data_IF_503714595749
#
_entry.id   IF_503714595749
#
_cell.length_a   1.000
_cell.length_b   1.000
_cell.length_c   1.000
_cell.angle_alpha   90.00
_cell.angle_beta   90.00
_cell.angle_gamma   90.00
#
_symmetry.space_group_name_H-M   'P 1'
#
loop_
_entity.id
_entity.type
_entity.pdbx_description
1 polymer ?
#
# COMPACT_ATOMS: atom_id res chain seq x y z
N UNK A 1 -1.35 -12.29 -15.46
CA UNK A 1 0.28 -12.34 -14.68
C UNK A 1 1.18 -11.78 -15.42
N UNK A 2 1.87 -10.49 -14.91
CA UNK A 2 3.10 -10.09 -15.66
C UNK A 2 4.06 -11.00 -15.65
N UNK A 3 4.59 -11.50 -16.55
CA UNK A 3 5.85 -12.56 -16.39
C UNK A 3 7.28 -11.97 -15.63
N UNK A 4 7.29 -10.16 -15.45
CA UNK A 4 8.38 -10.07 -14.81
C UNK A 4 7.99 -8.50 -14.40
N UNK A 5 8.74 -7.74 -13.23
CA UNK A 5 8.55 -6.04 -13.00
C UNK A 5 8.81 -5.14 -14.14
N UNK A 6 10.19 -5.64 -14.80
CA UNK A 6 10.29 -4.68 -16.05
C UNK A 6 9.52 -4.47 -16.97
N UNK A 7 8.24 -5.28 -16.80
CA UNK A 7 7.07 -5.38 -18.25
C UNK A 7 6.21 -4.52 -16.84
N UNK A 8 5.89 -4.36 -15.87
CA UNK A 8 4.88 -3.66 -14.84
C UNK A 8 5.23 -2.36 -14.99
N UNK A 9 6.67 -1.95 -14.68
CA UNK A 9 7.38 -0.89 -14.28
C UNK A 9 7.18 0.09 -15.54
N UNK A 10 7.19 -0.78 -16.92
CA UNK A 10 7.66 -0.31 -18.50
C UNK A 10 6.29 0.40 -18.77
N UNK A 11 5.23 -0.61 -18.39
CA UNK A 11 3.46 -0.12 -18.62
C UNK A 11 3.47 1.23 -17.90
N UNK A 12 3.82 0.88 -16.17
CA UNK A 12 3.46 1.96 -15.68
C UNK A 12 3.97 3.27 -16.05
N UNK A 13 5.60 3.46 -16.25
CA UNK A 13 5.73 4.58 -16.78
C UNK A 13 5.25 4.72 -18.32
N UNK A 14 4.87 4.15 -19.10
CA UNK A 14 4.48 4.96 -20.48
C UNK A 14 3.02 4.95 -20.43
N UNK A 15 2.48 4.82 -19.61
CA UNK A 15 0.77 5.11 -19.47
C UNK A 15 0.47 6.22 -18.42
N UNK A 16 1.88 6.36 -17.44
CA UNK A 16 0.88 7.81 -16.38
C UNK A 16 0.72 7.22 -15.32
N UNK A 17 1.35 6.04 -14.56
CA UNK A 17 0.99 5.37 -13.79
C UNK A 17 2.05 6.03 -12.51
N UNK A 18 3.00 5.73 -12.88
CA UNK A 18 4.12 5.76 -11.74
C UNK A 18 5.52 6.69 -12.94
N UNK A 19 6.05 7.48 -12.06
CA UNK A 19 7.10 8.26 -13.20
C UNK A 19 8.24 8.16 -11.97
N UNK A 20 9.49 8.40 -12.28
CA UNK A 20 10.48 8.38 -11.47
C UNK A 20 10.56 10.02 -10.81
N UNK A 21 10.76 10.18 -9.48
CA UNK A 21 10.74 11.14 -8.84
C UNK A 21 12.26 11.98 -9.12
N UNK A 22 11.78 13.72 -9.69
CA UNK A 22 12.67 14.00 -10.31
C UNK A 22 13.47 14.41 -11.22
N UNK A 23 13.13 13.16 -12.46
CA UNK A 23 13.63 12.77 -13.57
C UNK A 23 14.23 13.90 -14.26
N UNK A 24 13.91 14.86 -14.47
CA UNK A 24 14.83 15.79 -14.81
C UNK A 24 16.11 16.47 -14.26
N UNK A 25 16.25 16.06 -12.89
CA UNK A 25 17.88 16.32 -12.22
C UNK A 25 18.27 14.77 -12.22
N UNK A 26 17.96 14.24 -13.00
CA UNK A 26 18.47 12.81 -13.14
C UNK A 26 18.19 11.44 -11.68
N UNK A 27 16.51 12.14 -10.79
CA UNK A 27 16.10 11.51 -10.09
C UNK A 27 16.77 11.55 -8.82
N UNK A 28 16.21 10.85 -7.61
CA UNK A 28 16.19 10.83 -6.42
C UNK A 28 16.00 8.76 -6.21
N UNK A 29 17.04 8.49 -5.85
CA UNK A 29 17.32 6.95 -5.20
C UNK A 29 15.65 6.77 -5.40
N UNK A 30 15.18 5.45 -5.62
CA UNK A 30 13.84 4.87 -5.00
C UNK A 30 12.65 5.91 -4.62
N UNK A 31 12.69 7.36 -5.10
CA UNK A 31 11.61 7.99 -5.02
C UNK A 31 10.97 8.16 -6.30
N UNK A 32 9.78 8.08 -6.33
CA UNK A 32 8.27 8.08 -7.13
C UNK A 32 7.11 8.78 -7.14
N UNK A 33 6.63 8.95 -8.36
CA UNK A 33 5.39 10.19 -8.08
C UNK A 33 4.50 9.40 -9.08
N UNK A 34 3.57 9.53 -8.79
CA UNK A 34 2.19 9.05 -9.31
C UNK A 34 1.57 9.74 -10.25
N UNK A 35 1.89 9.30 -11.64
CA UNK A 35 1.40 10.20 -12.63
C UNK A 35 0.02 10.36 -12.61
N UNK A 36 -1.05 10.69 -13.34
CA UNK A 36 -2.64 11.28 -13.84
C UNK A 36 -3.28 9.61 -13.68
N UNK A 37 -2.80 8.50 -13.97
CA UNK A 37 -3.65 7.36 -13.70
C UNK A 37 -3.22 6.65 -12.36
N UNK A 38 -2.11 6.96 -12.43
CA UNK A 38 -1.63 6.47 -10.78
C UNK A 38 -2.43 6.75 -9.88
N UNK A 39 -1.97 8.44 -9.50
CA UNK A 39 -3.23 8.97 -8.56
C UNK A 39 -4.43 8.74 -8.45
N UNK A 40 -5.15 8.21 -9.23
CA UNK A 40 -6.97 7.85 -9.41
C UNK A 40 -6.67 6.41 -8.96
N UNK A 41 -6.16 5.55 -9.45
CA UNK A 41 -5.86 4.52 -9.32
C UNK A 41 -5.75 4.63 -7.71
N UNK A 42 -4.81 5.30 -6.88
CA UNK A 42 -4.52 4.82 -5.52
C UNK A 42 -4.90 5.10 -4.71
N UNK A 43 -6.18 6.68 -5.13
CA UNK A 43 -7.03 7.59 -4.27
C UNK A 43 -8.06 6.61 -4.51
N UNK A 44 -8.73 5.54 -5.42
CA UNK A 44 -9.91 5.00 -5.39
C UNK A 44 -9.63 3.81 -4.26
N UNK A 45 -7.78 2.95 -4.63
CA UNK A 45 -7.86 2.39 -3.60
C UNK A 45 -8.00 2.50 -1.86
N UNK A 46 -7.51 3.87 -2.08
CA UNK A 46 -7.83 4.44 -0.17
C UNK A 46 -9.22 4.56 -0.08
N UNK A 47 -9.99 5.31 -1.38
CA UNK A 47 -11.70 4.87 -0.63
C UNK A 47 -12.23 4.11 -0.76
N UNK A 48 -11.95 2.64 -1.15
CA UNK A 48 -12.51 1.45 -1.10
C UNK A 48 -12.15 1.34 0.44
N UNK A 49 -10.99 1.35 0.58
CA UNK A 49 -10.62 1.16 2.20
C UNK A 49 -11.27 1.64 3.41
N UNK A 50 -11.14 2.97 2.90
CA UNK A 50 -11.87 3.95 3.69
C UNK A 50 -12.92 3.64 4.19
N UNK A 51 -14.05 3.02 2.92
CA UNK A 51 -15.50 3.27 3.02
C UNK A 51 -15.72 1.34 3.45
N UNK A 52 -15.07 0.48 3.24
CA UNK A 52 -15.02 -0.90 4.06
C UNK A 52 -14.56 -0.89 5.23
N UNK A 53 -13.53 -0.24 5.66
CA UNK A 53 -13.30 -0.12 7.22
C UNK A 53 -13.45 0.73 8.21
N UNK A 54 -13.83 1.32 7.78
CA UNK A 54 -14.49 2.80 8.87
C UNK A 54 -15.43 3.64 8.35
N UNK A 55 -16.14 3.71 6.91
CA UNK A 55 -18.05 4.19 6.80
C UNK A 55 -18.25 2.99 7.17
N UNK A 56 -18.67 1.89 6.90
CA UNK A 56 -19.28 0.56 6.62
C UNK A 56 -19.53 0.16 8.27
N UNK A 57 -18.72 0.55 8.65
CA UNK A 57 -18.35 -0.37 10.15
C UNK A 57 -18.71 0.85 11.50
N UNK A 58 -19.54 -0.63 12.24
CA UNK A 58 -20.29 0.35 13.09
C UNK A 58 -19.47 0.57 14.45
N UNK A 59 -18.05 -0.03 14.19
CA UNK A 59 -16.94 0.18 15.15
C UNK A 59 -16.31 1.24 15.03
N UNK A 60 -15.80 1.49 13.89
CA UNK A 60 -14.53 2.26 13.93
C UNK A 60 -14.70 3.51 13.24
N UNK A 61 -14.09 4.57 13.64
CA UNK A 61 -13.68 5.61 13.29
C UNK A 61 -12.60 6.21 12.51
N UNK A 62 -12.62 7.59 11.71
CA UNK A 62 -11.45 7.94 11.44
C UNK A 62 -11.04 9.36 11.87
N UNK A 63 -9.25 9.31 12.13
CA UNK A 63 -8.64 10.26 12.02
C UNK A 63 -7.24 10.97 11.63
N UNK A 64 -6.91 12.52 11.02
CA UNK A 64 -5.53 12.12 10.98
C UNK A 64 -4.77 13.22 11.37
N UNK A 65 -4.14 12.56 11.98
CA UNK A 65 -3.06 13.13 12.76
C UNK A 65 -1.80 13.73 12.48
N UNK A 66 -1.04 14.58 12.56
CA UNK A 66 -0.29 15.24 12.36
C UNK A 66 1.09 14.52 11.99
N UNK A 67 2.43 14.90 10.71
CA UNK A 67 3.62 13.80 10.94
C UNK A 67 4.21 14.51 11.96
N UNK A 68 4.21 15.82 12.14
CA UNK A 68 5.16 16.00 12.61
C UNK A 68 4.97 16.11 14.19
N UNK A 69 5.68 15.02 14.71
CA UNK A 69 4.73 14.85 16.77
C UNK A 69 5.82 14.85 17.69
N UNK A 70 5.52 15.26 19.00
CA UNK A 70 6.68 15.60 20.18
C UNK A 70 7.39 14.25 19.80
N UNK A 71 8.72 14.74 19.75
CA UNK A 71 9.89 13.33 20.02
C UNK A 71 9.73 12.24 21.30
N UNK A 72 8.92 13.02 22.32
CA UNK A 72 8.19 11.92 23.48
C UNK A 72 7.41 11.10 22.90
N UNK A 73 7.27 11.24 21.51
CA UNK A 73 6.15 9.72 21.29
C UNK A 73 7.01 9.18 20.46
N UNK A 74 7.95 9.29 20.32
CA UNK A 74 9.40 7.92 19.35
C UNK A 74 10.15 7.37 20.52
N UNK A 75 9.87 8.53 21.85
CA UNK A 75 10.81 7.67 22.65
C UNK A 75 9.71 6.39 23.72
N UNK A 76 8.57 6.80 24.02
CA UNK A 76 7.45 5.95 24.34
C UNK A 76 7.50 4.62 23.43
N UNK A 77 7.43 4.71 22.11
CA UNK A 77 6.87 3.82 21.24
C UNK A 77 8.38 2.82 21.16
N UNK A 78 9.76 3.12 21.24
CA UNK A 78 10.95 2.84 21.39
C UNK A 78 11.57 2.95 20.16
N UNK A 79 11.02 3.30 19.14
CA UNK A 79 11.39 4.01 17.75
C UNK A 79 12.73 4.64 18.00
N UNK A 80 13.09 5.63 18.81
CA UNK A 80 14.21 5.84 18.78
C UNK A 80 15.37 4.72 19.20
N UNK A 81 14.96 3.90 19.71
CA UNK A 81 16.31 3.24 20.53
C UNK A 81 16.08 1.69 19.45
N UNK A 82 15.32 1.14 19.41
CA UNK A 82 15.03 -0.12 18.72
C UNK A 82 14.82 0.07 17.00
N UNK A 83 14.10 1.11 16.18
CA UNK A 83 13.71 1.37 15.04
C UNK A 83 15.24 1.41 13.96
N UNK A 84 15.98 0.13 13.83
CA UNK A 84 17.47 0.16 13.76
C UNK A 84 17.70 -0.81 12.71
N UNK A 85 18.50 -0.80 11.85
CA UNK A 85 19.17 -1.58 10.83
C UNK A 85 20.45 -2.09 11.19
N UNK A 86 21.20 -3.44 11.39
CA UNK A 86 22.54 -3.73 11.30
C UNK A 86 23.30 -3.22 9.98
N UNK A 87 24.29 -2.13 10.24
CA UNK A 87 25.02 -2.04 8.34
C UNK A 87 26.20 -2.22 8.44
N UNK A 88 26.50 -3.19 7.33
CA UNK A 88 27.54 -3.58 7.47
C UNK A 88 28.32 -2.48 5.87
N UNK A 89 29.51 -1.89 5.45
CA UNK A 89 30.05 -1.38 4.49
C UNK A 89 31.27 -2.43 4.35
N UNK A 90 31.42 -2.38 2.59
CA UNK A 90 32.16 -2.99 1.84
C UNK A 90 33.45 -2.46 1.96
N UNK A 91 34.45 -2.21 2.24
CA UNK A 91 35.85 -0.93 1.94
C UNK A 91 36.56 -1.27 0.43
N UNK A 92 35.87 -2.06 -0.06
CA UNK A 92 36.89 -2.05 -1.45
C UNK A 92 35.89 -1.35 -2.29
N UNK A 93 34.87 -2.01 -2.66
CA UNK A 93 33.31 -1.81 -3.28
C UNK A 93 32.38 -0.20 -3.28
N UNK A 94 32.90 -0.11 -1.44
CA UNK A 94 32.09 1.00 -1.31
C UNK A 94 30.65 0.96 -0.39
N UNK A 95 30.01 -0.07 -1.05
CA UNK A 95 28.68 -0.36 -1.23
C UNK A 95 28.26 -1.36 0.63
N UNK A 96 27.54 -0.05 1.01
CA UNK A 96 26.93 -0.62 2.11
C UNK A 96 25.47 -1.92 2.08
N UNK A 97 25.67 -2.69 3.10
CA UNK A 97 24.54 -3.86 2.76
C UNK A 97 23.48 -3.82 4.66
N UNK A 98 22.74 -4.18 4.55
CA UNK A 98 21.95 -5.00 5.71
C UNK A 98 23.15 -6.00 6.05
N UNK A 99 23.12 -6.50 7.16
CA UNK A 99 24.09 -7.61 7.55
C UNK A 99 23.40 -8.64 7.63
N UNK A 100 22.22 -8.67 8.15
CA UNK A 100 21.05 -9.45 8.16
C UNK A 100 20.54 -10.12 7.00
N UNK A 101 20.33 -8.85 5.72
CA UNK A 101 19.93 -9.78 4.65
C UNK A 101 21.20 -10.11 3.94
N UNK A 102 22.36 -9.89 4.21
CA UNK A 102 23.49 -10.39 3.85
C UNK A 102 23.67 -11.46 4.43
N UNK A 103 23.95 -11.90 5.11
CA UNK A 103 23.56 -13.31 6.47
C UNK A 103 22.30 -14.27 5.25
N UNK A 104 21.23 -13.84 5.45
CA UNK A 104 19.94 -14.72 5.22
C UNK A 104 20.05 -14.78 3.54
N UNK A 105 20.34 -13.68 2.73
CA UNK A 105 20.62 -14.68 0.98
C UNK A 105 21.66 -15.40 0.71
N UNK A 106 23.14 -14.92 1.84
CA UNK A 106 24.19 -16.57 1.83
C UNK A 106 23.39 -18.19 1.77
N UNK A 107 22.69 -17.88 2.67
CA UNK A 107 22.37 -18.68 3.61
C UNK A 107 21.47 -19.75 2.81
N UNK A 108 20.73 -18.84 2.28
CA UNK A 108 20.03 -19.32 0.86
C UNK A 108 20.24 -19.75 -0.14
N UNK A 109 21.07 -18.85 -0.80
CA UNK A 109 21.86 -19.30 -2.46
C UNK A 109 22.77 -19.79 -2.24
N UNK A 110 23.48 -20.45 -1.47
CA UNK A 110 24.89 -21.47 -1.25
C UNK A 110 25.10 -22.14 -0.16
N UNK A 111 24.27 -22.13 0.98
CA UNK A 111 23.83 -23.27 2.12
C UNK A 111 22.86 -23.92 1.70
N UNK A 112 21.68 -23.55 1.13
CA UNK A 112 20.25 -23.81 0.87
C UNK A 112 19.42 -24.04 2.04
N UNK A 113 19.13 -23.45 3.07
CA UNK A 113 19.11 -22.84 3.86
C UNK A 113 18.01 -21.69 3.92
N UNK A 114 16.60 -22.05 2.99
CA UNK A 114 15.79 -21.12 2.94
C UNK A 114 14.87 -20.78 4.50
N UNK A 115 15.22 -21.82 5.28
CA UNK A 115 14.38 -21.08 6.34
C UNK A 115 15.17 -20.00 7.36
N UNK A 116 16.75 -19.83 7.13
CA UNK A 116 17.64 -19.39 7.92
C UNK A 116 16.80 -17.81 8.04
N UNK A 117 16.76 -17.41 9.65
CA UNK A 117 16.76 -15.79 9.81
C UNK A 117 17.44 -15.10 10.67
N UNK A 118 18.73 -14.06 10.03
CA UNK A 118 18.71 -13.42 10.89
C UNK A 118 19.19 -12.23 11.87
N UNK A 119 17.49 -12.33 11.77
CA UNK A 119 16.80 -10.95 12.69
C UNK A 119 16.77 -11.69 14.15
N UNK A 120 16.77 -11.01 15.64
CA UNK A 120 17.33 -11.27 16.71
C UNK A 120 18.67 -11.53 17.02
N UNK A 121 19.57 -12.07 16.16
CA UNK A 121 21.05 -12.16 16.21
C UNK A 121 21.95 -10.75 16.84
N UNK A 122 22.28 -10.73 17.80
CA UNK A 122 23.41 -9.59 18.14
C UNK A 122 24.54 -9.59 16.78
N UNK A 123 24.85 -7.85 16.91
CA UNK A 123 25.76 -7.66 16.24
C UNK A 123 27.21 -8.39 15.95
N UNK A 124 27.73 -8.93 17.26
CA UNK A 124 28.43 -10.13 17.45
C UNK A 124 28.38 -11.35 16.45
N UNK A 125 27.41 -11.76 16.57
CA UNK A 125 26.76 -13.02 16.33
C UNK A 125 26.94 -12.82 14.71
N UNK A 126 26.47 -11.87 14.16
CA UNK A 126 26.32 -11.49 12.93
C UNK A 126 27.45 -11.25 12.01
N UNK A 127 28.57 -10.63 12.89
CA UNK A 127 29.58 -10.99 12.53
C UNK A 127 30.36 -12.02 12.33
N UNK A 128 30.46 -12.37 13.26
CA UNK A 128 31.25 -13.62 13.49
C UNK A 128 30.46 -14.74 12.08
N UNK A 129 29.17 -14.83 11.52
CA UNK A 129 28.82 -15.39 10.69
C UNK A 129 29.25 -14.89 9.73
N UNK A 130 29.25 -14.05 9.09
CA UNK A 130 29.97 -13.40 8.45
C UNK A 130 31.79 -13.35 7.79
N UNK A 131 32.32 -13.33 8.50
CA UNK A 131 33.52 -14.12 8.75
C UNK A 131 34.05 -15.58 9.01
N UNK A 132 33.40 -16.20 9.59
CA UNK A 132 33.28 -17.50 9.70
C UNK A 132 33.35 -18.34 8.42
N UNK A 133 31.91 -18.11 7.66
CA UNK A 133 31.34 -18.33 6.55
C UNK A 133 31.96 -17.52 5.43
N UNK A 134 33.14 -16.39 5.41
CA UNK A 134 33.74 -16.17 4.35
C UNK A 134 32.82 -15.50 3.41
N UNK A 135 31.88 -14.89 3.83
CA UNK A 135 30.65 -13.31 3.06
C UNK A 135 31.30 -13.09 2.29
N UNK A 136 31.45 -12.83 1.10
CA UNK A 136 31.65 -12.00 0.28
C UNK A 136 30.69 -10.66 -0.42
N UNK A 137 31.48 -9.29 -0.53
CA UNK A 137 30.63 -8.44 -0.92
C UNK A 137 30.14 -9.13 -2.32
N UNK A 138 29.18 -9.11 -2.60
CA UNK A 138 28.42 -9.19 -4.77
C UNK A 138 28.63 -8.91 -5.34
N UNK A 139 29.35 -7.48 -5.25
CA UNK A 139 29.81 -6.78 -5.65
C UNK A 139 31.37 -6.80 -6.41
N UNK A 140 32.32 -6.79 -5.14
CA UNK A 140 34.00 -6.69 -5.53
C UNK A 140 33.99 -7.97 -5.11
N UNK A 141 33.43 -8.94 -4.64
CA UNK A 141 33.60 -10.52 -4.79
C UNK A 141 34.95 -10.28 -3.65
N UNK A 142 34.87 -9.09 -2.79
CA UNK A 142 35.95 -9.66 -1.49
C UNK A 142 35.34 -9.39 -0.16
N UNK A 143 36.16 -10.24 0.62
CA UNK A 143 35.08 -10.38 2.44
C UNK A 143 35.66 -9.46 2.83
N UNK A 144 36.28 -7.97 2.72
CA UNK A 144 37.02 -6.44 3.12
C UNK A 144 35.90 -5.59 4.10
N UNK A 145 35.38 -6.27 5.19
CA UNK A 145 34.40 -5.97 5.68
C UNK A 145 34.32 -4.61 6.59
N UNK A 146 33.42 -3.74 6.87
CA UNK A 146 33.97 -2.45 8.69
C UNK A 146 33.08 -3.61 10.06
N UNK A 147 33.36 -3.35 10.67
CA UNK A 147 32.26 -3.52 11.78
C UNK A 147 30.91 -3.39 11.71
N UNK A 148 29.94 -4.19 12.11
CA UNK A 148 28.57 -3.83 11.64
C UNK A 148 27.79 -2.67 12.74
N UNK A 149 27.21 -1.54 12.24
CA UNK A 149 26.86 -0.34 12.95
C UNK A 149 25.75 -0.52 12.98
N UNK A 150 24.68 0.02 13.81
CA UNK A 150 23.72 0.32 14.10
C UNK A 150 23.29 1.95 12.69
N UNK A 151 22.00 1.67 12.43
CA UNK A 151 21.55 2.63 11.62
C UNK A 151 20.02 2.91 11.80
N UNK A 152 19.81 3.96 12.53
CA UNK A 152 18.37 4.45 12.80
C UNK A 152 17.61 4.80 11.70
N UNK A 153 16.42 4.05 11.11
CA UNK A 153 15.68 4.45 9.88
C UNK A 153 14.84 5.82 10.30
N UNK A 154 14.33 6.52 11.14
CA UNK A 154 14.12 7.48 11.04
C UNK A 154 14.37 8.97 10.59
N UNK A 155 13.58 9.66 9.64
CA UNK A 155 14.00 10.68 8.84
C UNK A 155 14.54 11.88 10.23
N UNK A 156 15.55 12.53 10.22
CA UNK A 156 15.62 13.92 11.39
C UNK A 156 15.31 15.48 10.59
N UNK A 157 14.58 15.92 11.35
CA UNK A 157 14.85 17.42 10.69
C UNK A 157 14.87 18.41 12.22
N UNK A 158 14.76 19.72 11.98
CA UNK A 158 14.52 20.96 13.17
C UNK A 158 13.67 21.25 12.85
N UNK A 159 12.46 22.03 14.19
CA UNK A 159 11.63 22.70 14.38
C UNK A 159 12.40 24.53 14.49
N UNK A 160 12.15 25.34 14.07
CA UNK A 160 12.69 26.44 14.71
C UNK A 160 13.74 27.06 13.46
N UNK A 161 14.95 28.06 14.49
CA UNK A 161 16.19 28.63 13.50
C UNK A 161 17.26 27.87 13.88
N UNK A 162 17.30 26.93 14.49
CA UNK A 162 18.40 26.41 14.90
C UNK A 162 18.73 25.18 14.87
N UNK A 163 19.48 24.54 14.28
CA UNK A 163 19.80 23.28 13.90
C UNK A 163 20.50 22.13 15.12
N UNK A 164 20.04 22.22 16.47
CA UNK A 164 20.28 21.75 17.64
C UNK A 164 19.34 20.63 18.45
N UNK A 165 20.21 20.19 19.22
CA UNK A 165 19.52 18.40 20.10
C UNK A 165 18.02 18.97 20.46
N UNK A 166 17.62 20.18 21.05
CA UNK A 166 16.66 20.80 21.33
C UNK A 166 15.70 20.79 20.61
N UNK A 167 16.11 21.38 19.57
CA UNK A 167 14.62 21.42 18.29
C UNK A 167 14.30 20.39 17.46
N UNK A 168 15.25 19.26 17.73
CA UNK A 168 14.99 18.01 16.61
C UNK A 168 13.75 17.38 16.45
N UNK A 169 13.52 16.92 15.69
CA UNK A 169 12.02 16.50 15.28
C UNK A 169 12.41 15.50 14.66
N UNK A 170 11.53 14.18 14.12
CA UNK A 170 11.38 13.12 13.38
C UNK A 170 10.18 12.84 11.93
N UNK A 171 10.44 13.10 10.98
CA UNK A 171 9.34 12.58 10.33
C UNK A 171 8.74 11.13 10.48
N UNK A 172 7.43 10.84 10.96
CA UNK A 172 6.77 9.79 11.43
C UNK A 172 7.35 8.38 10.51
N UNK A 173 7.76 7.40 11.25
CA UNK A 173 7.68 6.08 10.55
C UNK A 173 6.80 5.04 10.38
N UNK A 174 5.61 5.50 11.11
CA UNK A 174 4.28 4.69 10.95
C UNK A 174 3.11 5.92 11.12
N UNK A 175 1.74 5.48 11.05
CA UNK A 175 0.14 6.34 11.41
C UNK A 175 -0.14 5.75 12.52
N UNK A 176 0.07 4.29 12.62
CA UNK A 176 0.01 3.89 14.27
C UNK A 176 0.27 4.95 15.85
N UNK A 177 1.36 5.56 15.74
CA UNK A 177 1.77 6.18 17.05
C UNK A 177 0.83 7.23 17.15
N UNK A 178 0.27 8.07 16.15
CA UNK A 178 -0.75 9.37 16.01
C UNK A 178 -1.94 8.52 16.58
N UNK A 179 -2.55 7.23 16.35
CA UNK A 179 -3.49 7.23 16.79
C UNK A 179 -3.96 6.77 18.29
N UNK A 180 -2.71 6.03 18.94
CA UNK A 180 -2.40 5.58 20.28
C UNK A 180 -2.76 6.92 21.01
N UNK A 181 -1.97 7.97 20.46
CA UNK A 181 -1.74 9.32 21.58
C UNK A 181 -2.95 9.78 21.50
N UNK A 182 -4.08 9.71 20.35
CA UNK A 182 -5.41 10.35 20.40
C UNK A 182 -6.30 9.23 20.73
N UNK A 183 -6.01 8.01 21.41
CA UNK A 183 -7.29 7.14 21.71
C UNK A 183 -7.85 7.94 22.30
N UNK A 184 -7.49 8.58 23.67
CA UNK A 184 -8.70 8.79 24.64
C UNK A 184 -9.39 10.05 23.99
N UNK A 185 -8.69 11.37 23.31
CA UNK A 185 -9.45 11.87 22.86
C UNK A 185 -10.80 11.48 21.85
N UNK A 186 -10.36 10.45 21.04
CA UNK A 186 -11.45 9.42 19.78
C UNK A 186 -12.73 8.82 20.79
N UNK A 187 -12.34 8.19 21.99
CA UNK A 187 -13.00 7.41 22.67
C UNK A 187 -13.64 8.83 23.63
N UNK A 188 -13.55 9.18 23.92
CA UNK A 188 -14.56 10.66 24.94
C UNK A 188 -15.67 11.34 23.47
N UNK A 189 -14.88 11.55 22.71
CA UNK A 189 -15.29 12.65 21.86
C UNK A 189 -16.63 11.61 21.08
N UNK A 190 -16.42 10.57 20.46
CA UNK A 190 -17.24 9.84 19.85
C UNK A 190 -17.74 9.44 21.02
N UNK A 191 -17.68 8.94 22.01
CA UNK A 191 -18.30 8.55 23.32
C UNK A 191 -18.22 6.31 22.98
N UNK A 192 -17.18 6.18 22.25
CA UNK A 192 -17.32 5.16 21.74
C UNK A 192 -16.85 3.51 23.06
N UNK A 193 -17.23 2.90 23.05
CA UNK A 193 -16.98 1.54 23.69
C UNK A 193 -16.44 0.62 23.19
N UNK A 194 -15.63 -0.23 23.92
CA UNK A 194 -15.60 -1.38 23.47
C UNK A 194 -16.31 -2.65 22.98
N UNK A 195 -15.61 -3.25 21.93
CA UNK A 195 -14.49 -3.11 20.73
C UNK A 195 -14.77 -2.09 19.93
N UNK A 196 -13.79 -1.06 19.55
CA UNK A 196 -13.92 -0.18 18.29
C UNK A 196 -12.35 0.45 18.01
N UNK A 197 -12.83 0.38 16.42
CA UNK A 197 -10.79 0.99 15.87
C UNK A 197 -11.19 2.23 15.87
N UNK A 198 -10.03 3.16 15.30
CA UNK A 198 -9.51 4.22 15.26
C UNK A 198 -8.48 4.14 13.44
N UNK A 199 -9.17 4.35 12.40
CA UNK A 199 -8.24 4.24 11.73
C UNK A 199 -7.42 5.84 10.72
N UNK A 200 -6.68 5.37 10.09
CA UNK A 200 -5.70 6.75 9.22
C UNK A 200 -5.47 6.00 7.99
N UNK A 201 -5.04 7.18 7.28
CA UNK A 201 -4.81 6.92 6.00
C UNK A 201 -3.65 8.16 6.09
N UNK A 202 -2.39 7.89 5.21
CA UNK A 202 -1.48 9.15 5.93
C UNK A 202 0.10 8.44 5.22
N UNK A 203 0.88 9.88 4.94
CA UNK A 203 2.22 9.46 4.73
C UNK A 203 2.87 9.17 5.92
N UNK A 204 4.51 8.37 5.78
CA UNK A 204 5.12 7.84 6.17
C UNK A 204 6.43 7.59 6.02
N UNK A 205 7.39 7.87 6.73
CA UNK A 205 8.97 8.15 6.22
C UNK A 205 9.51 6.99 6.81
N UNK A 206 10.37 6.27 6.02
CA UNK A 206 11.79 5.52 6.33
C UNK A 206 13.32 5.63 6.12
N UNK A 207 13.56 5.60 6.32
CA UNK A 207 15.42 5.95 5.55
C UNK A 207 15.62 4.51 5.04
N UNK A 208 15.10 4.11 4.55
CA UNK A 208 15.73 2.73 4.13
C UNK A 208 16.93 2.47 3.21
N UNK A 209 17.23 1.92 3.56
CA UNK A 209 19.09 1.67 3.02
C UNK A 209 19.25 0.84 1.98
N UNK A 210 18.09 -0.49 1.81
CA UNK A 210 18.11 -1.17 0.34
C UNK A 210 16.36 -0.80 -0.13
N UNK A 211 16.05 0.01 -0.89
CA UNK A 211 15.30 -0.33 -1.02
C UNK A 211 14.78 -0.04 -2.51
N UNK A 212 13.70 -0.87 -2.72
CA UNK A 212 13.75 -1.69 -4.03
C UNK A 212 12.80 -2.04 -4.97
N UNK A 213 12.72 -2.58 -5.68
CA UNK A 213 11.25 -3.21 -5.99
C UNK A 213 9.75 -2.58 -6.50
N UNK A 214 10.56 -1.02 -7.67
CA UNK A 214 9.52 -0.08 -7.86
C UNK A 214 9.25 1.06 -6.50
N UNK A 215 7.43 0.78 -6.24
CA UNK A 215 7.02 1.41 -4.73
C UNK A 215 6.83 0.12 -4.44
N UNK A 216 7.24 -0.93 -4.24
CA UNK A 216 6.76 -1.76 -3.23
C UNK A 216 7.41 -1.42 -1.82
N UNK A 217 9.06 -0.60 -1.80
CA UNK A 217 9.64 -0.07 -0.61
C UNK A 217 10.82 0.95 -1.18
N UNK A 218 9.90 2.26 -0.55
CA UNK A 218 10.17 3.26 -0.92
C UNK A 218 10.34 4.01 0.54
N UNK A 219 11.55 5.15 0.35
CA UNK A 219 11.53 5.86 1.55
C UNK A 219 10.48 7.03 2.30
N UNK A 220 9.70 7.19 0.96
CA UNK A 220 8.31 8.19 1.48
C UNK A 220 6.99 6.89 0.83
N UNK A 221 6.29 6.68 1.41
CA UNK A 221 5.05 5.73 1.27
C UNK A 221 3.80 6.42 2.25
N UNK A 222 2.66 5.43 1.68
CA UNK A 222 1.51 5.97 2.28
C UNK A 222 0.77 4.57 3.26
N UNK A 223 0.69 4.90 4.42
CA UNK A 223 0.35 3.21 5.23
C UNK A 223 -1.50 4.04 4.97
N UNK A 224 -2.26 2.88 5.56
CA UNK A 224 -3.75 2.84 5.76
C UNK A 224 -3.97 2.21 6.70
N UNK A 225 -3.74 2.29 8.04
CA UNK A 225 -3.97 1.69 9.15
C UNK A 225 -4.99 1.65 10.43
N UNK A 226 -5.14 0.55 10.91
CA UNK A 226 -6.32 0.88 11.53
C UNK A 226 -6.27 -0.16 12.92
N UNK A 227 -6.12 0.98 14.04
CA UNK A 227 -5.87 -0.25 15.59
C UNK A 227 -7.20 0.59 16.03
N UNK A 228 -7.14 -1.30 16.06
CA UNK A 228 -8.38 -1.72 16.55
C UNK A 228 -8.19 -2.20 17.94
N UNK A 229 -9.17 -1.92 19.04
CA UNK A 229 -8.94 -1.87 20.53
C UNK A 229 -10.05 -2.93 20.89
N UNK A 230 -9.61 -3.83 21.75
CA UNK A 230 -10.79 -4.81 22.48
C UNK A 230 -10.64 -5.06 23.84
N UNK A 231 -11.44 -5.64 24.36
CA UNK A 231 -11.71 -6.40 25.68
C UNK A 231 -10.04 -7.33 25.75
N UNK A 232 -8.75 -7.35 27.11
CA UNK A 232 -8.04 -8.33 26.93
C UNK A 232 -8.64 -9.85 27.13
N UNK A 233 -7.60 -10.79 26.34
CA UNK A 233 -8.17 -11.87 26.03
C UNK A 233 -9.33 -12.06 24.89
N UNK A 234 -9.43 -11.35 24.14
CA UNK A 234 -10.64 -11.39 22.79
C UNK A 234 -9.70 -11.05 21.66
N UNK A 235 -8.15 -10.56 22.27
CA UNK A 235 -7.49 -10.50 20.86
C UNK A 235 -7.41 -11.29 19.79
N UNK A 236 -7.04 -12.79 20.03
CA UNK A 236 -7.32 -13.61 18.98
C UNK A 236 -7.96 -13.84 18.35
N UNK A 237 -9.73 -13.85 18.50
CA UNK A 237 -10.85 -13.98 18.15
C UNK A 237 -11.18 -12.65 17.11
N UNK A 238 -10.07 -11.06 17.49
CA UNK A 238 -10.45 -10.24 16.72
C UNK A 238 -9.34 -10.40 15.23
N UNK A 239 -8.34 -10.80 16.08
CA UNK A 239 -6.78 -11.03 14.53
C UNK A 239 -7.45 -11.96 13.87
N UNK A 240 -8.59 -13.40 14.20
CA UNK A 240 -8.81 -13.96 12.98
C UNK A 240 -10.24 -13.51 12.08
N UNK A 241 -10.73 -12.42 12.91
CA UNK A 241 -11.95 -11.70 11.70
C UNK A 241 -11.59 -10.79 11.18
N UNK A 242 -10.21 -9.89 11.45
CA UNK A 242 -9.74 -8.98 10.59
C UNK A 242 -8.76 -9.73 9.32
N UNK A 243 -8.17 -11.11 9.82
CA UNK A 243 -7.54 -11.57 8.58
C UNK A 243 -8.39 -12.07 7.45
N UNK A 244 -9.63 -12.96 7.92
CA UNK A 244 -10.71 -12.69 7.06
C UNK A 244 -11.28 -11.73 6.12
N UNK A 245 -11.61 -10.76 7.63
CA UNK A 245 -12.17 -9.55 6.90
C UNK A 245 -11.15 -8.54 5.65
N UNK A 246 -9.84 -8.61 5.58
CA UNK A 246 -8.83 -8.30 4.98
C UNK A 246 -8.62 -8.78 3.81
N UNK A 247 -8.60 -10.13 3.72
CA UNK A 247 -8.35 -10.87 2.75
C UNK A 247 -9.74 -10.99 1.62
N UNK A 248 -11.20 -11.30 2.69
CA UNK A 248 -12.54 -10.88 1.57
C UNK A 248 -12.85 -9.52 1.12
N UNK A 249 -11.79 -8.57 1.20
CA UNK A 249 -11.91 -7.49 0.93
C UNK A 249 -11.34 -7.03 -0.37
N UNK A 250 -9.90 -8.17 0.04
CA UNK A 250 -9.07 -7.68 -1.62
C UNK A 250 -9.66 -8.60 -2.53
N UNK A 251 -10.27 -9.89 -2.05
CA UNK A 251 -10.77 -10.62 -3.38
C UNK A 251 -12.05 -10.07 -3.81
N UNK A 252 -12.90 -9.19 -3.00
CA UNK A 252 -14.20 -8.93 -3.70
C UNK A 252 -13.51 -7.35 -4.82
N UNK A 253 -12.41 -7.27 -4.62
CA UNK A 253 -11.92 -6.03 -5.65
C UNK A 253 -11.21 -6.55 -6.74
N UNK A 254 -11.46 -8.06 -6.61
CA UNK A 254 -10.72 -8.78 -8.29
C UNK A 254 -9.39 -9.43 -7.84
N UNK A 255 -8.54 -8.94 -6.68
CA UNK A 255 -7.24 -9.48 -6.48
C UNK A 255 -7.35 -11.02 -5.94
N UNK A 256 -6.31 -11.94 -7.19
CA UNK A 256 -6.78 -13.27 -7.09
C UNK A 256 -6.22 -14.35 -5.87
N UNK A 257 -6.95 -15.00 -5.83
CA UNK A 257 -6.69 -15.88 -4.32
C UNK A 257 -5.78 -16.72 -4.22
N UNK A 258 -5.26 -16.95 -5.89
CA UNK A 258 -4.20 -17.63 -6.14
C UNK A 258 -2.94 -17.48 -5.94
N UNK A 259 -3.02 -15.64 -5.81
CA UNK A 259 -1.76 -15.05 -6.00
C UNK A 259 -1.57 -14.55 -4.06
N UNK A 260 -2.31 -15.05 -3.52
CA UNK A 260 -2.22 -14.30 -1.76
C UNK A 260 -1.93 -15.62 -1.13
N UNK A 261 -1.59 -15.35 0.03
CA UNK A 261 -1.58 -16.73 0.92
C UNK A 261 -1.55 -15.96 2.71
N UNK A 262 -1.65 -16.89 3.32
CA UNK A 262 -1.77 -16.22 5.18
C UNK A 262 -0.23 -16.74 5.60
N UNK A 263 0.34 -16.03 5.70
CA UNK A 263 1.50 -16.66 6.58
C UNK A 263 1.87 -15.61 8.35
N UNK A 264 1.45 -16.87 9.18
CA UNK A 264 1.43 -16.53 10.61
C UNK A 264 2.91 -16.45 11.12
N UNK A 265 3.20 -15.52 11.66
CA UNK A 265 4.77 -15.50 12.06
C UNK A 265 5.21 -16.44 13.44
N UNK A 266 5.70 -17.33 13.11
CA UNK A 266 6.85 -18.01 13.94
C UNK A 266 6.75 -17.09 15.55
N UNK A 267 7.33 -17.91 16.81
CA UNK A 267 7.15 -17.21 17.81
C UNK A 267 8.60 -16.34 18.08
N UNK A 268 9.49 -16.70 17.38
CA UNK A 268 11.23 -16.29 17.38
C UNK A 268 10.94 -14.68 16.00
N UNK A 269 10.17 -14.65 15.08
CA UNK A 269 9.94 -13.72 14.95
C UNK A 269 8.91 -12.94 15.29
N UNK A 270 8.00 -13.07 16.43
CA UNK A 270 7.28 -12.23 16.40
C UNK A 270 7.71 -10.48 16.75
N UNK A 271 7.40 -9.27 16.67
CA UNK A 271 7.80 -8.27 17.00
C UNK A 271 7.75 -7.96 19.00
N UNK A 272 8.51 -7.48 19.77
CA UNK A 272 8.81 -7.27 21.07
C UNK A 272 7.10 -6.65 21.69
N UNK A 273 6.18 -6.59 20.88
CA UNK A 273 5.07 -5.84 21.01
C UNK A 273 3.83 -6.48 20.75
N UNK A 274 4.34 -7.82 20.14
CA UNK A 274 3.01 -8.45 19.02
C UNK A 274 3.11 -9.79 20.22
N UNK A 275 1.90 -10.38 20.84
CA UNK A 275 1.81 -12.01 20.89
C UNK A 275 1.07 -12.57 19.74
N UNK A 276 1.25 -12.14 18.65
CA UNK A 276 0.33 -12.98 17.28
C UNK A 276 0.30 -11.86 16.48
N UNK A 277 1.36 -12.52 14.72
CA UNK A 277 1.16 -12.31 13.91
C UNK A 277 0.72 -12.88 12.81
N UNK A 278 -0.15 -12.13 11.70
CA UNK A 278 -0.06 -12.96 10.41
C UNK A 278 0.02 -11.75 9.37
N UNK A 279 0.99 -12.24 8.50
CA UNK A 279 0.81 -11.70 7.22
C UNK A 279 -0.50 -12.20 5.81
N UNK A 280 -0.75 -11.37 5.13
CA UNK A 280 -0.95 -11.31 3.84
C UNK A 280 -0.47 -11.32 2.72
N UNK A 281 0.28 -12.01 2.43
CA UNK A 281 1.51 -12.09 1.45
C UNK A 281 0.88 -12.30 0.23
N UNK A 282 1.12 -11.51 -0.93
CA UNK A 282 1.19 -11.83 -2.30
C UNK A 282 2.09 -12.17 -3.33
N UNK A 283 2.02 -12.59 -4.13
CA UNK A 283 3.00 -12.98 -5.23
C UNK A 283 3.11 -12.37 -6.23
N UNK A 284 4.02 -11.19 -5.83
CA UNK A 284 4.56 -10.44 -6.76
C UNK A 284 5.63 -11.02 -8.10
N UNK A 285 5.93 -10.20 -9.33
CA UNK A 285 6.88 -11.11 -10.02
C UNK A 285 8.27 -11.19 -9.74
N UNK A 286 8.54 -10.54 -8.37
CA UNK A 286 9.96 -10.61 -7.83
C UNK A 286 9.88 -12.13 -6.38
N UNK A 287 8.71 -12.75 -6.28
CA UNK A 287 8.24 -13.52 -5.78
C UNK A 287 7.39 -12.70 -4.32
N UNK A 288 6.96 -13.69 -3.18
CA UNK A 288 6.14 -13.39 -2.36
C UNK A 288 6.76 -12.15 -1.56
N UNK A 289 5.58 -11.28 -1.17
CA UNK A 289 6.01 -10.39 -0.22
C UNK A 289 4.96 -9.51 0.58
N UNK A 290 4.82 -9.49 1.60
CA UNK A 290 4.03 -9.06 2.18
C UNK A 290 3.36 -7.68 1.94
N UNK A 291 2.13 -8.04 1.88
CA UNK A 291 1.04 -7.08 1.54
C UNK A 291 0.00 -6.49 2.50
N UNK A 292 -0.11 -6.97 3.77
CA UNK A 292 -0.84 -6.93 4.90
C UNK A 292 -0.42 -7.15 6.34
N UNK A 293 -0.09 -6.62 7.07
CA UNK A 293 0.38 -7.39 8.41
C UNK A 293 -0.66 -7.02 9.03
N UNK A 294 -1.33 -8.26 9.89
CA UNK A 294 -2.49 -8.12 11.22
C UNK A 294 -1.58 -8.58 12.37
N UNK A 295 -1.20 -7.50 13.37
CA UNK A 295 -0.87 -7.71 14.43
C UNK A 295 -1.59 -7.52 15.78
N UNK A 296 -1.46 -8.60 16.86
CA UNK A 296 -1.90 -8.69 18.06
C UNK A 296 -1.41 -7.45 19.05
N UNK A 297 -0.90 -6.48 19.26
CA UNK A 297 -0.11 -5.67 20.17
C UNK A 297 -0.39 -5.57 21.34
N UNK A 298 -1.17 -6.49 22.14
CA UNK A 298 -1.60 -6.18 23.12
C UNK A 298 -1.77 -5.01 23.86
N UNK A 299 -1.48 -4.61 25.05
CA UNK A 299 -1.42 -2.95 25.85
C UNK A 299 -0.37 -2.84 25.27
N UNK A 300 0.74 -3.09 24.32
CA UNK A 300 2.13 -2.48 24.68
C UNK A 300 1.86 -0.64 24.25
N UNK A 301 1.66 -0.42 23.45
CA UNK A 301 1.59 0.91 22.86
C UNK A 301 0.89 1.82 23.88
N UNK A 302 -0.48 1.22 24.48
CA UNK A 302 -1.19 2.44 25.39
C UNK A 302 -0.24 2.47 26.74
N UNK A 303 -0.44 0.92 27.43
CA UNK A 303 0.95 1.29 28.47
C UNK A 303 1.56 2.22 28.57
N UNK A 304 2.49 1.86 27.19
CA UNK A 304 4.31 2.58 26.97
C UNK A 304 3.51 4.21 27.32
N UNK A 305 2.92 4.55 26.37
CA UNK A 305 2.40 6.02 26.60
C UNK A 305 1.42 6.35 27.89
N UNK A 306 0.97 5.83 28.27
CA UNK A 306 0.71 5.94 30.12
C UNK A 306 2.28 6.17 30.67
N UNK A 307 2.80 5.14 30.74
CA UNK A 307 3.92 5.10 31.55
C UNK A 307 4.42 6.45 31.46
N UNK A 308 4.79 6.73 30.26
CA UNK A 308 6.16 8.25 29.44
C UNK A 308 4.87 9.34 29.64
N UNK A 309 3.76 9.53 29.53
CA UNK A 309 3.11 10.85 29.61
C UNK A 309 2.66 10.83 31.35
N UNK A 310 2.26 9.74 31.66
CA UNK A 310 1.60 10.16 33.36
C UNK A 310 0.22 10.10 33.15
N UNK A 311 -0.46 9.69 31.60
CA UNK A 311 -1.58 10.05 31.60
C UNK A 311 -2.22 8.50 32.04
N UNK A 312 -3.90 8.65 32.28
CA UNK A 312 -4.82 7.16 32.26
C UNK A 312 -5.01 6.77 31.30
N UNK A 313 -4.58 5.73 30.92
CA UNK A 313 -5.34 5.15 29.67
C UNK A 313 -6.33 4.17 29.52
N UNK A 314 -6.74 3.42 30.58
CA UNK A 314 -7.72 2.75 31.23
C UNK A 314 -8.43 2.65 30.37
N UNK A 315 -9.69 1.84 30.07
CA UNK A 315 -11.11 2.17 29.68
C UNK A 315 -11.57 1.43 31.08
N UNK A 316 -12.73 2.36 31.50
CA UNK A 316 -13.33 1.57 32.51
C UNK A 316 -14.93 1.29 31.18
N UNK A 317 -15.20 -0.23 31.65
CA UNK A 317 -16.31 -0.84 31.41
C UNK A 317 -17.63 -0.53 32.23
N UNK A 318 -18.56 0.12 31.18
CA UNK A 318 -19.66 0.58 32.20
C UNK A 318 -20.35 -1.15 32.76
N UNK A 319 -20.38 -1.98 31.99
CA UNK A 319 -20.90 -2.87 31.95
C UNK A 319 -20.24 -4.14 33.43
N UNK A 320 -19.11 -4.33 33.54
CA UNK A 320 -18.30 -4.93 34.32
C UNK A 320 -18.07 -4.52 35.60
N UNK A 321 -18.25 -2.95 35.14
CA UNK A 321 -17.48 -1.74 36.74
C UNK A 321 -15.85 -1.99 36.46
N UNK A 322 -14.85 -2.71 35.72
CA UNK A 322 -13.94 -3.03 35.78
C UNK A 322 -12.96 -1.85 34.85
N UNK A 323 -11.71 -1.52 35.56
CA UNK A 323 -10.65 -0.45 34.65
C UNK A 323 -9.50 -1.52 34.08
N UNK A 324 -8.72 -1.52 32.79
CA UNK A 324 -7.92 -2.26 32.10
C UNK A 324 -7.22 -1.43 31.05
N UNK A 325 -6.24 -1.59 30.60
CA UNK A 325 -5.83 -0.99 29.31
C UNK A 325 -6.58 -2.09 28.25
N UNK A 326 -7.11 -1.38 27.11
CA UNK A 326 -7.36 -2.36 26.16
C UNK A 326 -6.22 -2.89 25.54
N UNK A 327 -6.57 -3.93 24.50
CA UNK A 327 -5.39 -4.79 23.83
C UNK A 327 -6.16 -4.13 23.08
N UNK A 328 -4.62 -3.62 21.83
CA UNK A 328 -5.09 -3.84 19.69
C UNK A 328 -4.61 -4.91 18.97
N UNK A 329 -5.69 -4.69 18.23
CA UNK A 329 -5.38 -5.65 16.96
C UNK A 329 -5.20 -4.51 15.84
N UNK A 330 -3.74 -4.59 15.45
CA UNK A 330 -3.78 -3.40 13.90
C UNK A 330 -3.41 -4.45 12.85
N UNK A 331 -4.70 -4.37 11.72
CA UNK A 331 -4.50 -3.81 10.14
C UNK A 331 -3.72 -3.44 9.56
N UNK A 332 -2.65 -3.56 9.22
CA UNK A 332 -1.26 -2.29 9.00
C UNK A 332 -1.48 -2.67 7.53
N UNK A 333 -1.71 -1.67 6.33
CA UNK A 333 -1.81 -2.17 4.89
C UNK A 333 -0.89 -0.87 4.29
N UNK A 334 0.01 -1.29 3.29
CA UNK A 334 0.94 -0.27 2.57
C UNK A 334 0.06 0.60 1.17
N UNK A 335 -0.68 1.48 1.50
CA UNK A 335 -1.08 1.99 -0.23
C UNK A 335 -0.54 1.74 -1.18
N UNK A 336 1.10 1.97 -1.11
CA UNK A 336 1.84 1.69 -2.34
C UNK A 336 2.10 0.42 -2.49
N UNK A 337 2.23 -0.60 -2.12
CA UNK A 337 2.56 -1.70 -2.21
C UNK A 337 1.07 -2.80 -2.54
N UNK A 338 -0.15 -2.17 -1.74
CA UNK A 338 -1.33 -2.73 -2.60
C UNK A 338 -1.96 -2.19 -3.98
N UNK A 339 -1.47 -0.81 -4.14
CA UNK A 339 -1.66 0.00 -5.38
C UNK A 339 -0.80 -0.97 -6.42
N UNK A 340 0.46 -1.72 -5.96
CA UNK A 340 1.42 -2.30 -7.11
C UNK A 340 0.78 -3.70 -7.43
N UNK A 341 0.20 -3.78 -6.47
CA UNK A 341 -0.03 -5.91 -6.58
C UNK A 341 -1.50 -5.75 -7.35
N UNK A 342 -2.36 -4.81 -6.90
CA UNK A 342 -3.53 -4.47 -7.99
C UNK A 342 -2.99 -3.96 -9.86
N UNK A 343 -2.08 -3.35 -9.78
CA UNK A 343 -1.98 -3.28 -11.34
C UNK A 343 -0.71 -4.19 -11.62
N UNK A 344 -0.30 -5.37 -10.49
CA UNK A 344 0.54 -6.57 -11.21
C UNK A 344 -0.87 -8.10 -11.31
N UNK A 345 -1.73 -8.13 -10.20
CA UNK A 345 -2.72 -9.15 -10.49
C UNK A 345 -3.77 -8.62 -11.72
N UNK A 346 -3.79 -7.11 -12.10
CA UNK A 346 -4.93 -7.16 -13.16
C UNK A 346 -4.07 -6.88 -14.46
N UNK A 347 -2.98 -7.21 -14.54
CA UNK A 347 -2.14 -6.93 -16.05
C UNK A 347 -2.05 -8.42 -16.86
N UNK A 348 -2.82 -8.18 -18.13
CA UNK A 348 -2.85 -9.19 -19.09
C UNK A 348 -2.12 -8.78 -20.27
N UNK A 349 -2.05 -10.26 -20.85
CA UNK A 349 -1.75 -9.87 -22.70
C UNK A 349 -2.37 -11.34 -23.18
N UNK A 350 -3.42 -10.20 -23.74
CA UNK A 350 -4.67 -11.71 -24.29
C UNK A 350 -4.00 -11.42 -26.12
N UNK A 351 -3.94 -12.90 -26.59
CA UNK A 351 -3.88 -12.90 -27.67
C UNK A 351 -2.44 -13.83 -27.86
N UNK A 352 -1.83 -14.32 -28.93
CA UNK A 352 -0.71 -15.40 -29.68
C UNK A 352 0.84 -14.24 -29.49
N UNK A 353 1.55 -14.49 -28.77
CA UNK A 353 2.11 -13.66 -28.31
C UNK A 353 3.14 -13.20 -29.75
N UNK A 354 3.17 -12.08 -30.09
CA UNK A 354 3.68 -11.21 -31.17
C UNK A 354 3.19 -11.49 -32.25
N UNK A 355 1.92 -11.78 -32.28
CA UNK A 355 0.57 -11.58 -33.17
C UNK A 355 0.24 -9.83 -33.07
N UNK A 356 -0.52 -10.17 -34.43
CA UNK A 356 -0.73 -8.18 -34.30
C UNK A 356 -2.72 -8.12 -34.02
N UNK A 357 -3.02 -9.44 -33.30
CA UNK A 357 -4.17 -9.13 -32.49
C UNK A 357 -3.85 -9.09 -30.80
N UNK A 358 -2.63 -9.51 -30.90
CA UNK A 358 -2.15 -9.57 -29.61
C UNK A 358 -2.72 -8.02 -28.31
N UNK A 359 -3.44 -8.03 -27.47
CA UNK A 359 -3.55 -6.65 -26.55
C UNK A 359 -3.11 -6.59 -25.28
N UNK A 360 -2.96 -5.49 -24.54
CA UNK A 360 -2.18 -5.71 -23.36
C UNK A 360 -3.46 -4.81 -22.95
N UNK A 361 -3.84 -5.69 -21.31
CA UNK A 361 -5.28 -5.28 -21.26
C UNK A 361 -4.76 -4.97 -19.56
N UNK A 362 -5.56 -3.95 -18.53
CA UNK A 362 -5.39 -3.66 -17.10
C UNK A 362 -6.91 -4.35 -16.70
N UNK A 363 -6.97 -5.43 -15.86
CA UNK A 363 -8.50 -6.28 -15.89
C UNK A 363 -8.97 -5.41 -13.95
N UNK A 364 -8.45 -4.28 -13.76
CA UNK A 364 -8.80 -3.78 -13.07
C UNK A 364 -10.56 -4.30 -12.46
N UNK A 365 -10.69 -3.79 -11.00
CA UNK A 365 -11.79 -3.80 -10.56
C UNK A 365 -12.69 -2.68 -10.79
N UNK A 366 -13.82 -2.74 -11.47
CA UNK A 366 -14.69 -1.40 -12.28
C UNK A 366 -14.57 -0.03 -11.14
N UNK A 367 -14.89 -0.14 -9.95
CA UNK A 367 -14.67 0.85 -8.85
C UNK A 367 -12.94 1.49 -8.32
N UNK A 368 -12.05 0.04 -8.61
CA UNK A 368 -10.80 0.56 -8.91
C UNK A 368 -9.98 1.47 -9.87
N UNK A 369 -10.47 1.04 -11.43
CA UNK A 369 -10.16 1.77 -12.51
C UNK A 369 -10.39 3.08 -12.51
N UNK A 370 -8.87 3.38 -12.96
CA UNK A 370 -8.75 5.79 -12.93
C UNK A 370 -9.97 5.96 -13.60
N UNK A 371 -10.69 5.59 -14.81
CA UNK A 371 -11.33 6.13 -15.48
C UNK A 371 -12.48 5.36 -15.79
N UNK A 372 -13.77 5.26 -15.30
CA UNK A 372 -14.77 4.67 -15.46
C UNK A 372 -15.46 4.39 -16.60
N UNK A 373 -15.27 5.27 -17.29
CA UNK A 373 -15.66 5.05 -18.43
C UNK A 373 -14.70 6.00 -19.51
N UNK A 374 -14.73 5.80 -20.72
CA UNK A 374 -13.97 6.53 -21.99
C UNK A 374 -15.18 7.20 -23.01
N UNK A 375 -15.37 8.17 -23.32
CA UNK A 375 -16.20 8.82 -24.45
C UNK A 375 -15.39 9.19 -25.92
N UNK A 376 -16.49 8.08 -26.65
CA UNK A 376 -15.40 8.05 -27.73
C UNK A 376 -16.21 8.29 -29.04
N UNK A 377 -15.90 9.48 -29.49
CA UNK A 377 -17.13 10.38 -30.74
C UNK A 377 -16.47 8.79 -32.44
N UNK A 378 -17.25 8.55 -32.82
CA UNK A 378 -16.84 7.62 -33.69
C UNK A 378 -16.25 8.51 -35.11
N UNK A 379 -16.52 9.94 -35.02
CA UNK A 379 -16.22 10.72 -35.93
C UNK A 379 -15.59 12.01 -35.50
N UNK A 380 -14.96 12.69 -35.85
CA UNK A 380 -14.42 14.42 -35.04
C UNK A 380 -15.59 15.47 -35.46
N UNK A 381 -16.24 15.02 -36.36
CA UNK A 381 -18.06 15.86 -36.73
C UNK A 381 -19.05 15.51 -35.50
N UNK A 382 -18.81 14.40 -34.95
CA UNK A 382 -19.76 14.38 -33.54
C UNK A 382 -19.37 14.55 -32.05
N UNK A 383 -17.85 15.01 -32.31
CA UNK A 383 -17.14 15.24 -30.39
C UNK A 383 -17.93 16.52 -30.07
N UNK A 384 -18.42 17.36 -30.89
CA UNK A 384 -19.39 18.91 -30.16
C UNK A 384 -20.32 18.06 -29.48
N UNK A 385 -21.27 16.99 -29.96
CA UNK A 385 -22.25 16.23 -29.10
C UNK A 385 -21.87 15.27 -28.12
N UNK A 386 -20.87 14.31 -28.52
CA UNK A 386 -19.76 14.12 -27.28
C UNK A 386 -19.59 14.20 -26.02
N UNK A 387 -19.27 15.54 -26.27
CA UNK A 387 -18.57 16.45 -25.50
C UNK A 387 -19.55 16.74 -24.25
N UNK A 388 -20.56 17.00 -24.39
CA UNK A 388 -22.01 16.88 -23.70
C UNK A 388 -22.12 15.74 -22.71
N UNK A 389 -22.04 14.60 -23.26
CA UNK A 389 -22.01 13.08 -22.12
C UNK A 389 -20.79 12.89 -21.36
N UNK A 390 -19.46 13.53 -21.54
CA UNK A 390 -18.50 13.49 -20.59
C UNK A 390 -18.82 14.81 -19.54
N UNK A 391 -19.41 16.06 -20.04
CA UNK A 391 -19.12 16.80 -19.08
C UNK A 391 -20.87 16.71 -18.38
N UNK A 392 -21.74 15.49 -18.27
CA UNK A 392 -22.88 15.60 -17.78
C UNK A 392 -22.21 14.17 -16.75
N UNK A 393 -21.14 13.53 -17.01
CA UNK A 393 -20.96 12.37 -16.56
C UNK A 393 -19.79 12.83 -15.85
N UNK A 394 -19.27 14.00 -15.74
CA UNK A 394 -17.86 14.26 -15.17
C UNK A 394 -18.32 14.85 -14.29
N UNK A 395 -18.85 14.99 -13.73
CA UNK A 395 -19.91 15.40 -12.50
C UNK A 395 -19.60 14.69 -11.55
N UNK A 396 -19.89 13.68 -11.84
CA UNK A 396 -19.56 12.19 -10.90
C UNK A 396 -18.28 11.28 -10.92
N UNK A 397 -17.85 11.39 -11.75
CA UNK A 397 -16.98 10.25 -12.25
C UNK A 397 -15.70 10.27 -12.94
N UNK A 398 -14.70 9.94 -12.89
CA UNK A 398 -13.84 10.16 -13.65
C UNK A 398 -13.81 9.24 -14.66
N UNK A 399 -13.63 10.13 -15.95
CA UNK A 399 -13.98 9.83 -17.30
C UNK A 399 -13.08 10.16 -18.04
N UNK A 400 -12.70 9.68 -18.95
CA UNK A 400 -11.99 10.13 -20.20
C UNK A 400 -12.51 10.34 -21.86
N UNK A 401 -11.88 11.75 -22.12
CA UNK A 401 -12.83 11.49 -23.67
C UNK A 401 -11.64 11.05 -24.99
N UNK A 402 -11.30 10.99 -25.80
CA UNK A 402 -10.61 10.45 -26.68
C UNK A 402 -11.15 10.63 -28.27
N UNK A 403 -10.86 11.78 -29.19
CA UNK A 403 -11.25 11.52 -30.50
C UNK A 403 -9.97 11.37 -31.49
N UNK A 404 -9.01 10.74 -31.07
CA UNK A 404 -7.67 11.09 -31.40
C UNK A 404 -7.51 9.71 -32.18
N UNK A 405 -7.31 9.50 -33.66
CA UNK A 405 -7.12 7.97 -34.50
C UNK A 405 -8.24 7.26 -34.61
N UNK A 406 -8.07 5.96 -35.21
CA UNK A 406 -8.84 5.05 -35.51
C UNK A 406 -10.08 4.78 -34.10
N UNK A 407 -11.12 4.29 -33.81
CA UNK A 407 -11.92 3.72 -33.09
C UNK A 407 -11.61 2.58 -31.97
N UNK A 408 -10.46 1.46 -32.75
CA UNK A 408 -10.09 0.37 -32.77
C UNK A 408 -8.89 0.43 -31.83
N UNK A 409 -8.40 1.85 -32.34
CA UNK A 409 -7.14 2.26 -31.68
C UNK A 409 -7.35 2.79 -30.07
N UNK A 410 -8.37 3.09 -30.41
CA UNK A 410 -8.93 4.10 -28.91
C UNK A 410 -9.19 3.05 -27.85
N UNK A 411 -9.80 1.81 -28.42
CA UNK A 411 -10.40 0.83 -27.93
C UNK A 411 -9.03 0.42 -27.05
N UNK A 412 -7.87 0.09 -27.83
CA UNK A 412 -6.65 -0.73 -27.28
C UNK A 412 -6.17 0.42 -25.87
N UNK A 413 -5.94 1.61 -26.39
CA UNK A 413 -5.21 2.40 -25.48
C UNK A 413 -6.47 2.08 -23.91
N UNK A 414 -7.31 2.25 -24.36
CA UNK A 414 -8.45 2.41 -23.10
C UNK A 414 -8.25 0.61 -22.25
N UNK A 415 -8.20 0.01 -22.99
CA UNK A 415 -7.69 -1.64 -22.61
C UNK A 415 -6.50 -1.89 -21.65
N UNK A 416 -5.73 -0.87 -21.98
CA UNK A 416 -4.20 -1.23 -21.28
C UNK A 416 -4.17 -0.27 -20.45
N UNK A 417 -5.36 0.80 -20.19
CA UNK A 417 -5.02 1.40 -19.04
C UNK A 417 -6.10 0.88 -18.01
N UNK A 418 -7.39 0.11 -18.50
CA UNK A 418 -7.64 -0.31 -17.38
C UNK A 418 -9.04 0.23 -17.42
N UNK A 419 -9.34 0.78 -18.37
CA UNK A 419 -10.97 1.51 -18.39
C UNK A 419 -11.91 0.51 -18.80
N UNK A 420 -13.18 0.41 -17.64
CA UNK A 420 -13.69 -0.78 -17.86
C UNK A 420 -14.67 -0.90 -19.20
N UNK A 421 -15.26 0.37 -19.35
CA UNK A 421 -16.44 1.04 -20.35
C UNK A 421 -15.90 1.53 -21.45
N UNK A 422 -15.98 1.61 -22.52
CA UNK A 422 -15.53 2.39 -24.18
C UNK A 422 -17.24 2.54 -24.39
N UNK A 423 -17.93 4.01 -24.24
CA UNK A 423 -18.64 4.72 -24.51
C UNK A 423 -18.74 5.49 -25.68
N UNK A 424 -19.33 4.79 -27.30
CA UNK A 424 -19.21 5.20 -28.54
C UNK A 424 -20.37 6.13 -28.94
N UNK A 425 -20.15 7.44 -29.23
CA UNK A 425 -21.28 8.38 -29.87
C UNK A 425 -21.18 8.19 -31.47
N UNK A 426 -21.98 7.62 -32.11
CA UNK A 426 -21.86 7.77 -33.57
C UNK A 426 -22.94 8.21 -34.00
N UNK A 427 -23.06 8.30 -35.58
CA UNK A 427 -24.22 8.75 -36.44
C UNK A 427 -25.69 8.82 -36.11
N UNK A 428 -25.76 7.06 -35.66
CA UNK A 428 -27.19 6.88 -35.10
C UNK A 428 -27.45 7.58 -33.80
N UNK A 429 -26.68 7.42 -33.37
CA UNK A 429 -26.57 8.17 -31.86
C UNK A 429 -26.64 9.78 -32.17
N UNK A 430 -27.51 10.80 -32.91
CA UNK A 430 -27.78 11.81 -33.19
C UNK A 430 -29.79 12.02 -33.42
N UNK A 431 -30.10 10.45 -34.01
CA UNK A 431 -31.64 10.00 -34.17
C UNK A 431 -32.13 9.54 -33.16
N UNK A 432 -31.16 8.54 -32.36
CA UNK A 432 -32.16 8.17 -31.32
C UNK A 432 -31.72 8.05 -30.12
N UNK A 433 -30.78 9.06 -30.09
CA UNK A 433 -30.65 9.24 -28.43
C UNK A 433 -29.50 8.25 -27.55
N UNK A 434 -29.36 7.12 -28.22
CA UNK A 434 -28.55 5.80 -27.84
C UNK A 434 -27.13 6.11 -28.33
N UNK A 435 -26.10 4.98 -27.44
CA UNK A 435 -25.09 5.18 -27.36
C UNK A 435 -24.72 3.57 -27.47
N UNK A 436 -22.98 3.24 -28.18
CA UNK A 436 -22.87 1.72 -28.02
C UNK A 436 -21.83 1.91 -26.76
N UNK A 437 -21.97 0.52 -25.81
CA UNK A 437 -20.95 1.00 -24.78
C UNK A 437 -20.46 -0.64 -24.86
N UNK A 438 -19.61 -0.53 -24.82
CA UNK A 438 -18.31 -1.23 -24.90
C UNK A 438 -17.54 -2.05 -23.57
N UNK A 439 -17.97 -3.29 -23.24
CA UNK A 439 -17.38 -3.61 -21.73
C UNK A 439 -15.53 -4.51 -22.13
N UNK A 440 -14.65 -3.77 -21.69
CA UNK A 440 -13.57 -3.91 -21.55
C UNK A 440 -12.81 -6.03 -21.85
N UNK A 441 -13.92 -6.30 -20.63
CA UNK A 441 -13.42 -7.86 -20.44
C UNK A 441 -13.82 -8.93 -21.62
N UNK A 442 -15.55 -8.15 -21.69
CA UNK A 442 -15.87 -9.45 -22.51
C UNK A 442 -15.72 -8.85 -23.79
N UNK A 443 -15.50 -7.59 -24.30
CA UNK A 443 -15.42 -7.04 -25.73
C UNK A 443 -17.12 -6.91 -26.00
N UNK A 444 -18.13 -7.12 -25.35
CA UNK A 444 -19.35 -6.97 -26.00
C UNK A 444 -19.67 -5.56 -25.93
N UNK A 445 -20.14 -5.75 -27.13
CA UNK A 445 -21.34 -3.99 -27.04
C UNK A 445 -22.71 -4.07 -27.09
N UNK A 446 -23.06 -3.41 -26.22
CA UNK A 446 -24.28 -2.80 -26.19
C UNK A 446 -25.03 -1.55 -26.44
N UNK A 447 -26.00 -1.70 -26.87
CA UNK A 447 -26.72 0.12 -27.32
C UNK A 447 -27.56 0.22 -26.64
N UNK A 448 -27.52 1.69 -25.74
CA UNK A 448 -28.15 1.81 -24.52
C UNK A 448 -28.20 3.33 -24.63
N UNK A 449 -29.79 4.20 -23.99
CA UNK A 449 -30.03 4.89 -24.03
C UNK A 449 -28.87 6.47 -23.12
N UNK A 450 -28.35 7.59 -23.44
CA UNK A 450 -27.78 8.15 -23.26
C UNK A 450 -28.49 8.47 -21.66
N UNK A 451 -29.68 8.30 -21.76
CA UNK A 451 -29.43 9.01 -20.16
C UNK A 451 -29.66 7.57 -19.13
N UNK A 452 -29.14 6.35 -19.87
CA UNK A 452 -29.48 5.39 -18.68
C UNK A 452 -27.58 5.48 -17.93
N UNK A 453 -27.18 6.15 -18.80
CA UNK A 453 -25.43 5.80 -18.59
C UNK A 453 -25.08 6.42 -16.98
N UNK A 454 -25.30 6.99 -16.69
CA UNK A 454 -25.25 7.49 -15.65
C UNK A 454 -25.65 6.19 -13.92
N UNK A 455 -26.81 5.72 -14.19
CA UNK A 455 -27.12 4.77 -13.46
C UNK A 455 -26.51 3.18 -13.64
N UNK A 456 -26.12 3.39 -14.99
CA UNK A 456 -25.29 2.06 -15.42
C UNK A 456 -23.98 2.20 -14.68
N UNK A 457 -23.16 3.48 -14.97
CA UNK A 457 -22.23 3.37 -14.05
C UNK A 457 -22.06 3.29 -12.72
N UNK A 458 -23.21 3.66 -12.34
CA UNK A 458 -23.11 4.12 -10.51
C UNK A 458 -23.50 2.61 -10.54
N UNK A 459 -24.07 2.10 -10.81
CA UNK A 459 -24.50 0.39 -10.69
C UNK A 459 -23.22 -0.40 -10.69
N UNK A 460 -22.53 -0.24 -11.67
CA UNK A 460 -21.33 -0.91 -12.18
C UNK A 460 -19.72 -0.58 -11.71
N UNK A 461 -19.94 0.28 -10.80
CA UNK A 461 -18.26 0.68 -10.48
C UNK A 461 -18.43 1.14 -8.95
N UNK A 462 -19.17 0.67 -8.33
CA UNK A 462 -19.51 0.55 -6.71
C UNK A 462 -18.16 -0.08 -6.55
N UNK A 463 -18.10 -0.02 -5.11
CA UNK A 463 -17.50 -0.72 -3.95
C UNK A 463 -18.28 -1.58 -3.44
#
# INVERSE_FOLDING_TARGET
>A
MAKDMDTIVSLAKHRGFVFPGSDIYGGLSNTWDYGPLGVELKNNVKKAWWQKFITQSPFNVGIDAAILMNPKVWEASGHLNNFNDPMIDNKDSKIRYRADKLIEDYMQDVKGNENFIADGLSFEQMKKIIDDEGIVCPVSKTANWTEIRQFNLMFKTFQGVTEDSTNEIFLRPETAQGIFVNYKNVQRSMRKKLPFGIGQIGKSFRNEITPGNFIFRTREFEQMELEFFCKPGEEIEWQNYWKTFASDWLTSLNMSSENMRLRDHDEDELSHYSNATTDIEYKFPFGWGELWGIASRTDFDLRKHAEHSGEDFRYHDPETNEKYIPYCIEPSLGADRVTLAFLCDAYDEEGVEGSKDARTVLHFHPALAPYKAAILPLSKKLSGEAIKIFEQLSSKFSIDFDESQSIGKRYRRQDEIGTPYCVTFDFDSLEDNQVTVRDRDSMEQVRMPISELEAFLTEKTKF
#
